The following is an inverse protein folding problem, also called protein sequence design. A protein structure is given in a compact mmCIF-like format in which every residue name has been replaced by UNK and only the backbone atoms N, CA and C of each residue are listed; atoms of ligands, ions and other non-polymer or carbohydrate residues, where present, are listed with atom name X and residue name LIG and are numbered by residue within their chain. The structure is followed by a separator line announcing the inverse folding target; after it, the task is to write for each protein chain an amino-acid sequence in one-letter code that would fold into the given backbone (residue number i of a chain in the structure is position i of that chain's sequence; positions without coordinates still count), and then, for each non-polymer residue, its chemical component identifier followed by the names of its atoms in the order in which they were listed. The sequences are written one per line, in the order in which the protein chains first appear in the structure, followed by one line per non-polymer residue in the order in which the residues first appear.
data_IF_426554352572
#
_entry.id   IF_426554352572
#
_cell.length_a   1.000
_cell.length_b   1.000
_cell.length_c   1.000
_cell.angle_alpha   90.00
_cell.angle_beta   90.00
_cell.angle_gamma   90.00
#
_symmetry.space_group_name_H-M   'P 1'
#
loop_
_entity.id
_entity.type
_entity.pdbx_description
1 polymer ?
#
# COMPACT_ATOMS: atom_id res chain seq x y z
N UNK A 1 -2.15 20.09 17.74
CA UNK A 1 -2.95 20.29 16.15
C UNK A 1 -2.22 21.43 15.47
N UNK A 2 -2.02 21.49 14.10
CA UNK A 2 -0.91 22.23 13.66
C UNK A 2 -1.83 23.70 13.19
N UNK A 3 -0.25 24.69 13.06
CA UNK A 3 -1.12 25.88 12.91
C UNK A 3 -1.37 26.29 11.66
N UNK A 4 -1.70 27.31 11.03
CA UNK A 4 -2.14 27.31 9.37
C UNK A 4 -0.48 27.71 8.88
N UNK A 5 0.39 28.06 9.09
CA UNK A 5 1.51 28.25 9.02
C UNK A 5 2.18 26.88 8.76
N UNK A 6 2.34 26.30 9.75
CA UNK A 6 2.99 24.57 9.74
C UNK A 6 2.05 23.98 8.78
N UNK A 7 1.29 24.10 8.17
CA UNK A 7 0.35 23.10 7.63
C UNK A 7 0.61 23.54 5.96
N UNK A 8 0.95 24.67 5.86
CA UNK A 8 1.47 25.44 4.95
C UNK A 8 2.97 24.74 4.35
N UNK A 9 4.20 25.32 5.32
CA UNK A 9 5.18 24.46 5.26
C UNK A 9 5.18 23.05 4.48
N UNK A 10 4.29 22.32 5.54
CA UNK A 10 4.07 20.63 5.22
C UNK A 10 3.46 20.87 3.79
N UNK A 11 2.49 21.25 3.18
CA UNK A 11 2.00 21.19 1.88
C UNK A 11 3.14 21.43 0.86
N UNK A 12 3.95 22.70 1.00
CA UNK A 12 5.33 22.96 0.38
C UNK A 12 6.38 21.87 0.14
N UNK A 13 6.40 21.54 1.26
CA UNK A 13 7.34 19.87 1.17
C UNK A 13 6.66 18.91 0.68
N UNK A 14 5.35 18.69 0.97
CA UNK A 14 4.94 17.56 0.13
C UNK A 14 4.64 17.75 -1.18
N UNK A 15 4.40 18.99 -1.86
CA UNK A 15 4.85 19.50 -3.38
C UNK A 15 6.21 19.15 -4.11
N UNK A 16 7.45 19.51 -3.37
CA UNK A 16 8.51 18.83 -3.27
C UNK A 16 8.63 17.54 -3.69
N UNK A 17 8.24 16.74 -2.60
CA UNK A 17 8.61 14.85 -2.66
C UNK A 17 7.96 14.39 -3.60
N UNK A 18 6.79 15.08 -3.78
CA UNK A 18 5.95 14.53 -4.90
C UNK A 18 6.34 15.06 -6.76
N UNK A 19 7.75 15.57 -6.24
CA UNK A 19 8.11 15.91 -8.00
C UNK A 19 9.13 14.57 -8.26
N UNK A 20 9.81 14.15 -7.17
CA UNK A 20 10.58 13.53 -6.89
C UNK A 20 10.53 12.00 -7.72
N UNK A 21 10.82 11.89 -9.00
CA UNK A 21 10.23 10.00 -10.02
C UNK A 21 10.72 9.03 -8.16
N UNK A 22 11.77 9.23 -7.47
CA UNK A 22 12.08 7.95 -6.53
C UNK A 22 11.09 7.76 -5.55
N UNK A 23 10.21 8.96 -5.01
CA UNK A 23 9.18 9.03 -4.22
C UNK A 23 7.46 8.16 -4.88
N UNK A 24 8.09 8.55 -6.21
CA UNK A 24 6.78 8.29 -6.62
C UNK A 24 6.47 6.80 -7.40
N UNK A 25 7.92 5.88 -7.06
CA UNK A 25 7.91 4.73 -7.65
C UNK A 25 7.17 4.02 -6.71
N UNK A 26 6.65 2.46 -7.29
CA UNK A 26 6.02 2.01 -6.99
C UNK A 26 6.80 0.80 -5.73
N UNK A 27 6.75 0.86 -4.35
CA UNK A 27 7.40 0.24 -3.26
C UNK A 27 6.90 -0.88 -2.95
N UNK A 28 5.73 -1.34 -4.15
CA UNK A 28 4.92 -2.89 -3.76
C UNK A 28 5.62 -3.97 -3.76
N UNK A 29 5.47 -4.85 -2.74
CA UNK A 29 6.27 -6.17 -2.78
C UNK A 29 5.82 -7.12 -4.04
N UNK A 30 4.75 -7.25 -4.22
CA UNK A 30 3.87 -7.72 -5.16
C UNK A 30 4.06 -7.75 -6.70
N UNK A 31 5.49 -8.07 -6.97
CA UNK A 31 6.01 -7.96 -8.36
C UNK A 31 5.37 -8.15 -9.45
N UNK A 32 4.50 -9.63 -9.29
CA UNK A 32 4.04 -10.15 -10.32
C UNK A 32 2.25 -10.29 -10.33
N UNK A 33 2.18 -8.87 -9.90
CA UNK A 33 0.15 -8.16 -9.58
C UNK A 33 0.33 -7.65 -11.13
N UNK A 34 -0.58 -7.91 -12.05
CA UNK A 34 -0.60 -7.00 -13.18
C UNK A 34 -0.79 -5.22 -12.97
N UNK A 35 -1.28 -5.22 -11.81
CA UNK A 35 -1.06 -3.41 -11.66
C UNK A 35 -0.05 -3.14 -11.07
N UNK A 36 0.98 -3.54 -10.78
CA UNK A 36 2.20 -3.20 -10.60
C UNK A 36 2.68 -1.98 -10.63
N UNK A 37 3.10 -0.84 -9.94
CA UNK A 37 3.84 0.13 -10.89
C UNK A 37 2.45 0.97 -11.39
N UNK A 38 1.26 0.21 -11.44
CA UNK A 38 -0.05 0.90 -11.45
C UNK A 38 -0.85 1.77 -10.59
N UNK A 39 -0.18 2.45 -9.62
CA UNK A 39 -0.93 2.64 -8.87
C UNK A 39 -2.16 3.70 -8.03
N UNK A 40 -2.74 4.24 -9.32
CA UNK A 40 -3.98 4.53 -9.54
C UNK A 40 -4.82 4.02 -9.63
N UNK A 41 -4.97 2.93 -10.67
CA UNK A 41 -5.63 1.92 -10.59
C UNK A 41 -5.28 0.91 -10.07
N UNK A 42 -4.56 0.42 -8.83
CA UNK A 42 -3.92 -0.65 -7.54
C UNK A 42 -5.30 0.36 -6.46
N UNK A 43 -5.44 1.42 -6.26
CA UNK A 43 -5.79 2.47 -5.14
C UNK A 43 -7.59 2.86 -5.48
N UNK A 44 -7.39 2.24 -6.90
CA UNK A 44 -9.28 2.45 -6.73
C UNK A 44 -9.62 1.02 -6.99
N UNK A 45 -9.17 -0.42 -7.18
CA UNK A 45 -9.51 -1.47 -7.05
C UNK A 45 -9.89 -1.66 -5.37
N UNK A 46 -8.52 -1.46 -4.65
CA UNK A 46 -8.83 -1.66 -3.32
C UNK A 46 -9.84 -1.62 -2.76
N UNK A 47 -10.10 0.36 -3.09
CA UNK A 47 -11.30 1.13 -3.02
C UNK A 47 -12.78 0.85 -3.29
N UNK A 48 -12.74 -0.08 -4.17
CA UNK A 48 -14.01 -0.67 -4.79
C UNK A 48 -14.23 -1.75 -3.92
N UNK A 49 -13.49 -2.75 -3.60
CA UNK A 49 -13.57 -4.03 -3.18
C UNK A 49 -13.47 -4.19 -1.49
N UNK A 50 -12.62 -2.91 -0.73
CA UNK A 50 -12.82 -2.75 0.34
C UNK A 50 -12.48 -3.58 1.59
N UNK A 51 -11.71 -4.71 0.50
CA UNK A 51 -11.25 -6.44 1.20
C UNK A 51 -10.06 -5.98 1.99
N UNK A 52 -9.11 -5.17 1.52
CA UNK A 52 -7.96 -4.59 1.91
C UNK A 52 -7.54 -3.83 1.80
N UNK A 53 -6.40 -3.02 2.09
CA UNK A 53 -5.16 -1.62 1.79
C UNK A 53 -4.45 -2.33 0.28
N UNK A 54 -3.95 -1.45 -0.32
CA UNK A 54 -2.99 -2.31 -1.03
C UNK A 54 -1.45 -2.71 -0.23
N UNK A 55 -0.91 -3.56 -0.90
CA UNK A 55 0.28 -4.23 -0.29
C UNK A 55 1.20 -2.75 -0.09
N UNK A 56 1.96 -2.42 -0.43
CA UNK A 56 2.72 -1.48 -0.58
C UNK A 56 2.10 -0.03 0.79
N UNK A 57 1.33 -0.55 1.43
CA UNK A 57 0.72 0.37 2.41
C UNK A 57 0.52 -0.30 3.68
N UNK A 58 0.63 -1.85 4.00
CA UNK A 58 0.60 -2.81 4.58
C UNK A 58 1.78 -2.21 6.12
N UNK A 59 3.07 -2.30 5.56
CA UNK A 59 4.13 -2.19 6.23
C UNK A 59 3.97 -1.44 7.40
N UNK A 60 3.64 0.12 7.31
CA UNK A 60 3.20 0.80 8.17
C UNK A 60 1.74 1.05 8.91
N UNK A 61 0.88 0.11 8.43
CA UNK A 61 -0.34 -0.45 8.67
C UNK A 61 0.00 -1.21 9.94
N UNK A 62 0.17 -2.13 9.72
CA UNK A 62 0.89 -2.95 10.26
C UNK A 62 1.41 -2.79 11.89
N UNK A 63 2.58 -1.81 11.45
CA UNK A 63 3.28 -1.22 12.60
C UNK A 63 2.62 -0.90 13.40
N UNK A 64 1.68 0.39 12.92
CA UNK A 64 1.10 0.91 13.99
C UNK A 64 -0.42 0.14 14.72
N UNK A 65 -0.88 -1.04 13.87
CA UNK A 65 -1.57 -2.42 14.86
C UNK A 65 -0.65 -3.25 15.90
N UNK A 66 0.01 -3.29 15.85
CA UNK A 66 1.21 -3.88 16.57
C UNK A 66 0.58 -3.16 18.18
N UNK A 67 0.73 -2.28 17.96
CA UNK A 67 0.59 -1.55 19.37
C UNK A 67 -0.41 -1.51 20.13
N UNK A 68 -1.49 -2.29 19.03
CA UNK A 68 -3.07 -1.65 19.55
C UNK A 68 -2.69 -3.85 20.00
N UNK A 69 -3.21 -4.20 19.38
CA UNK A 69 -2.67 -5.81 19.53
C UNK A 69 -2.30 -6.67 20.83
N UNK A 70 -0.83 -5.67 21.10
CA UNK A 70 -0.56 -5.87 22.54
C UNK A 70 -1.43 -5.99 23.60
N UNK A 71 -2.12 -4.64 23.26
CA UNK A 71 -3.32 -4.16 24.88
C UNK A 71 -4.08 -5.35 25.06
N UNK A 72 -4.37 -6.09 24.15
CA UNK A 72 -5.21 -7.28 24.23
C UNK A 72 -4.67 -8.79 24.48
N UNK A 73 -3.63 -8.54 24.60
CA UNK A 73 -2.47 -10.19 24.91
C UNK A 73 -2.38 -10.67 23.85
N UNK A 74 -2.71 -10.44 22.53
CA UNK A 74 -3.02 -10.64 21.20
C UNK A 74 -1.61 -10.75 20.11
N UNK A 75 -1.87 -12.11 19.41
CA UNK A 75 -0.94 -11.51 18.20
C UNK A 75 -1.34 -11.60 16.80
N UNK A 76 -0.75 -10.84 16.10
CA UNK A 76 -1.36 -10.37 14.98
C UNK A 76 -0.66 -11.50 13.60
N UNK A 77 -1.62 -12.09 13.09
CA UNK A 77 -0.29 -12.98 11.80
C UNK A 77 -0.54 -12.29 10.52
N UNK A 78 0.33 -12.49 9.81
CA UNK A 78 -0.02 -12.33 8.50
C UNK A 78 -1.15 -12.94 7.51
N UNK A 79 -1.77 -12.66 7.02
CA UNK A 79 -2.26 -13.78 5.98
C UNK A 79 -1.53 -13.80 4.60
N UNK A 80 -1.69 -15.37 4.45
CA UNK A 80 -1.13 -16.25 3.81
C UNK A 80 -1.32 -15.25 2.08
N UNK A 81 -0.06 -15.36 1.82
CA UNK A 81 -0.30 -14.72 0.25
C UNK A 81 -0.89 -15.51 -1.02
N UNK A 82 -1.89 -15.07 -1.88
CA UNK A 82 -1.51 -15.39 -2.52
C UNK A 82 -0.80 -16.47 -3.70
N UNK A 83 -0.37 -17.80 -3.97
CA UNK A 83 -0.09 -18.32 -5.00
C UNK A 83 0.80 -17.51 -6.33
N UNK A 84 1.99 -17.52 -6.63
CA UNK A 84 2.30 -17.38 -7.80
C UNK A 84 1.51 -18.05 -9.17
N UNK A 85 1.06 -19.53 -8.95
CA UNK A 85 0.62 -19.81 -9.86
C UNK A 85 -0.65 -19.32 -10.29
N UNK A 86 -1.34 -18.75 -9.45
CA UNK A 86 -2.51 -18.23 -9.86
C UNK A 86 -2.40 -16.90 -10.85
N UNK A 87 -1.46 -16.12 -10.87
CA UNK A 87 -0.81 -15.35 -11.76
C UNK A 87 -0.01 -15.77 -12.89
N UNK A 88 0.39 -16.77 -12.98
CA UNK A 88 0.84 -17.48 -14.39
C UNK A 88 -0.47 -17.96 -14.98
N UNK A 89 -1.40 -18.90 -14.00
CA UNK A 89 -2.41 -19.19 -15.14
C UNK A 89 -3.44 -18.47 -15.74
N UNK A 90 -3.58 -16.97 -15.01
CA UNK A 90 -4.08 -15.92 -15.60
C UNK A 90 -3.56 -15.31 -16.71
N UNK A 91 -2.35 -15.42 -16.80
CA UNK A 91 -1.44 -15.10 -18.24
C UNK A 91 -1.52 -16.20 -19.10
N UNK A 92 -1.58 -17.55 -18.71
CA UNK A 92 -1.85 -18.59 -19.90
C UNK A 92 -3.05 -18.28 -20.41
N UNK A 93 -4.20 -18.08 -19.70
CA UNK A 93 -5.34 -17.98 -20.61
C UNK A 93 -5.38 -16.77 -21.07
N UNK A 94 -4.86 -15.55 -20.81
CA UNK A 94 -4.41 -14.46 -21.57
C UNK A 94 -4.15 -14.46 -23.04
N UNK A 95 -3.31 -15.78 -23.39
CA UNK A 95 -2.38 -16.22 -24.44
C UNK A 95 -3.56 -16.14 -25.90
#
# INVERSE_FOLDING_TARGET
MRTKDEYYELIQKNRELARDPEVLRCTCPQTFCEWHGRCRECVALHRYHKDHVPACFQPFINEKLKDLVKIGELTAVEKEQTPAEYWAYVREQDK
#
